data_IF_768692297455
#
_entry.id   IF_768692297455
#
_cell.length_a   1.000
_cell.length_b   1.000
_cell.length_c   1.000
_cell.angle_alpha   90.00
_cell.angle_beta   90.00
_cell.angle_gamma   90.00
#
_symmetry.space_group_name_H-M   'P 1'
#
loop_
_entity.id
_entity.type
_entity.pdbx_description
1 polymer ?
#
# COMPACT_ATOMS: atom_id res chain seq x y z
N UNK A 1 -0.49 -0.01 -7.27
CA UNK A 1 -1.64 -0.32 -5.76
C UNK A 1 -1.76 0.92 -4.96
N UNK A 2 -3.41 1.51 -4.76
CA UNK A 2 -3.61 2.13 -3.76
C UNK A 2 -3.85 1.60 -2.25
N UNK A 3 -3.35 2.44 -1.34
CA UNK A 3 -3.77 1.29 -0.30
C UNK A 3 -3.92 2.73 1.06
N UNK A 4 -4.31 2.50 1.95
CA UNK A 4 -3.92 2.77 3.22
C UNK A 4 -3.36 2.20 3.80
N UNK A 5 -2.38 2.82 5.38
CA UNK A 5 -1.62 2.08 6.30
C UNK A 5 -2.48 0.32 6.89
N UNK A 6 -1.34 -0.04 7.29
CA UNK A 6 -2.21 -1.61 7.67
C UNK A 6 -4.05 -2.17 6.96
N UNK A 7 -3.95 -1.92 5.97
CA UNK A 7 -5.12 -2.20 4.66
C UNK A 7 -4.75 -3.58 4.15
N UNK A 8 -3.19 -4.44 4.75
CA UNK A 8 -2.57 -5.91 4.25
C UNK A 8 -2.60 -5.72 2.66
N UNK A 9 -2.12 -4.46 2.00
CA UNK A 9 -1.49 -4.23 0.94
C UNK A 9 -0.17 -5.22 0.37
N UNK A 10 0.43 -5.51 1.06
CA UNK A 10 1.11 -6.27 1.27
C UNK A 10 0.77 -7.78 0.91
N UNK A 11 -0.18 -8.05 1.54
CA UNK A 11 -1.22 -9.48 0.42
C UNK A 11 -1.20 -9.45 -0.39
N UNK A 12 -1.92 -8.46 -1.35
CA UNK A 12 -2.10 -8.26 -2.31
C UNK A 12 -0.51 -8.03 -3.41
N UNK A 13 0.47 -7.66 -3.11
CA UNK A 13 1.69 -7.93 -3.80
C UNK A 13 2.19 -9.21 -3.31
N UNK A 14 1.95 -9.76 -2.57
CA UNK A 14 2.49 -11.47 -2.54
C UNK A 14 1.94 -12.37 -2.99
N UNK A 15 0.59 -12.09 -3.19
CA UNK A 15 -0.51 -12.26 -4.23
C UNK A 15 0.12 -12.27 -5.86
N UNK A 16 -0.19 -10.94 -6.38
CA UNK A 16 0.48 -11.23 -7.18
C UNK A 16 2.09 -11.83 -7.97
N UNK A 17 3.19 -11.34 -6.64
CA UNK A 17 4.27 -12.01 -7.03
C UNK A 17 4.62 -13.40 -6.97
N UNK A 18 3.46 -14.20 -6.47
CA UNK A 18 3.34 -15.40 -6.21
C UNK A 18 3.01 -15.73 -7.70
N UNK A 19 2.35 -15.10 -8.62
CA UNK A 19 2.18 -15.72 -9.93
C UNK A 19 3.37 -16.02 -10.62
N UNK A 20 4.77 -15.26 -10.57
CA UNK A 20 5.59 -14.48 -11.10
C UNK A 20 5.48 -14.20 -12.82
N UNK A 21 4.46 -13.62 -13.20
CA UNK A 21 3.89 -13.09 -13.98
C UNK A 21 4.07 -11.48 -13.98
N UNK A 22 4.41 -11.03 -13.07
CA UNK A 22 4.62 -9.60 -12.63
C UNK A 22 5.37 -9.74 -11.44
N UNK A 23 6.46 -8.79 -11.84
CA UNK A 23 7.28 -7.83 -10.14
C UNK A 23 6.54 -8.01 -9.14
N UNK A 24 7.13 -7.78 -7.94
CA UNK A 24 6.47 -7.92 -6.55
C UNK A 24 6.30 -6.19 -6.40
N UNK A 25 5.12 -5.73 -6.45
CA UNK A 25 5.29 -4.33 -6.12
C UNK A 25 5.71 -3.89 -4.74
N UNK A 26 6.81 -3.12 -4.36
CA UNK A 26 6.99 -2.64 -3.27
C UNK A 26 6.76 -0.80 -3.11
N UNK A 27 7.55 -0.31 -2.02
CA UNK A 27 7.00 1.16 -1.89
C UNK A 27 8.22 1.93 -2.40
N UNK A 28 9.02 1.79 -3.36
CA UNK A 28 9.81 2.78 -3.80
C UNK A 28 9.18 4.04 -3.43
N UNK A 29 8.01 4.52 -3.53
CA UNK A 29 7.44 6.30 -3.65
C UNK A 29 7.87 5.80 -1.97
N UNK A 30 8.02 5.43 -0.78
CA UNK A 30 8.25 6.00 0.47
C UNK A 30 9.22 6.78 0.83
N UNK A 31 9.30 7.76 1.33
CA UNK A 31 10.14 8.75 1.93
C UNK A 31 9.75 8.40 3.37
N UNK A 32 11.02 7.66 3.87
CA UNK A 32 11.18 7.12 5.11
C UNK A 32 11.85 8.42 6.15
N UNK A 33 12.38 9.80 5.23
CA UNK A 33 12.96 10.43 6.34
C UNK A 33 12.66 12.32 5.46
N UNK A 34 13.32 12.86 5.98
CA UNK A 34 13.24 14.37 5.78
C UNK A 34 14.28 14.55 4.61
N UNK A 35 13.87 14.24 3.44
CA UNK A 35 15.00 14.03 2.29
C UNK A 35 13.67 13.76 1.51
N UNK A 36 15.01 13.60 -0.09
CA UNK A 36 14.50 13.03 -1.13
C UNK A 36 14.59 11.16 -1.12
N UNK A 37 13.63 10.56 -2.23
CA UNK A 37 13.78 9.14 -2.64
C UNK A 37 15.33 8.63 -2.93
N UNK A 38 16.46 9.66 -3.48
CA UNK A 38 17.98 9.40 -3.62
C UNK A 38 18.77 9.88 -2.94
N UNK A 39 17.91 10.01 -1.79
CA UNK A 39 18.44 9.97 -0.70
C UNK A 39 18.85 8.77 0.86
N UNK A 40 17.79 8.20 0.25
CA UNK A 40 17.46 6.78 1.43
C UNK A 40 18.81 5.69 1.13
N UNK A 41 18.31 4.67 1.86
CA UNK A 41 19.34 4.12 2.19
C UNK A 41 19.82 2.82 0.82
N UNK A 42 18.48 2.76 -0.26
CA UNK A 42 18.50 1.91 -1.54
C UNK A 42 19.33 3.23 -2.30
N UNK A 43 18.82 4.27 -2.31
CA UNK A 43 19.54 4.81 -3.32
C UNK A 43 21.42 5.51 -3.23
N UNK A 44 21.63 4.92 -1.90
CA UNK A 44 22.94 5.18 -1.46
C UNK A 44 23.69 3.94 -1.37
N UNK A 45 23.26 2.61 -1.16
CA UNK A 45 23.58 1.89 -1.66
C UNK A 45 24.08 1.26 -3.30
N UNK A 46 23.11 2.01 -4.30
CA UNK A 46 23.48 1.69 -5.47
C UNK A 46 23.89 3.28 -6.24
N UNK A 47 24.64 3.85 -5.19
CA UNK A 47 25.43 5.17 -5.76
C UNK A 47 24.70 6.12 -6.69
N UNK A 48 22.82 6.11 -6.11
CA UNK A 48 22.57 6.85 -7.11
C UNK A 48 22.60 8.39 -6.12
N UNK A 49 22.64 9.56 -7.27
CA UNK A 49 22.31 11.13 -6.10
C UNK A 49 21.65 11.83 -6.48
N UNK A 50 20.69 11.32 -7.56
CA UNK A 50 19.62 12.46 -7.95
C UNK A 50 18.15 11.84 -8.28
N UNK A 51 17.22 12.50 -8.05
CA UNK A 51 16.26 11.86 -8.13
C UNK A 51 15.31 11.50 -9.55
N UNK A 52 16.36 11.50 -10.41
CA UNK A 52 16.13 11.36 -11.98
C UNK A 52 16.71 9.46 -11.85
N UNK A 53 17.86 9.65 -11.57
CA UNK A 53 18.84 8.43 -11.46
C UNK A 53 17.65 7.08 -10.74
N UNK A 54 17.61 7.88 -9.44
CA UNK A 54 16.99 6.95 -8.51
C UNK A 54 15.32 6.34 -8.90
N UNK A 55 14.61 7.02 -9.93
CA UNK A 55 13.37 6.96 -10.93
C UNK A 55 13.97 5.33 -11.76
N UNK A 56 14.77 6.13 -12.04
CA UNK A 56 15.69 4.86 -13.41
C UNK A 56 16.23 3.43 -12.85
N UNK A 57 16.64 3.34 -11.64
CA UNK A 57 16.65 2.48 -10.58
C UNK A 57 16.20 1.37 -10.37
N UNK A 58 14.88 2.02 -9.91
CA UNK A 58 13.43 1.93 -9.47
C UNK A 58 12.58 0.68 -10.64
N UNK A 59 12.81 1.27 -11.54
CA UNK A 59 11.88 1.49 -12.82
C UNK A 59 12.55 -0.34 -13.25
N UNK A 60 14.25 -0.25 -13.19
CA UNK A 60 15.12 -1.36 -14.24
C UNK A 60 15.10 -2.28 -12.97
N UNK A 61 15.12 -2.23 -11.57
CA UNK A 61 14.95 -3.59 -10.43
C UNK A 61 13.74 -4.20 -10.40
N UNK A 62 12.43 -3.65 -11.17
CA UNK A 62 10.86 -3.87 -10.61
C UNK A 62 10.05 -4.28 -11.67
N UNK A 63 10.83 -3.44 -12.96
CA UNK A 63 10.11 -3.68 -14.39
C UNK A 63 10.06 -5.53 -14.44
N UNK A 64 9.31 -6.29 -14.61
CA UNK A 64 8.96 -7.38 -15.09
C UNK A 64 9.26 -7.63 -16.28
N UNK A 65 9.61 -8.86 -16.95
CA UNK A 65 10.06 -9.46 -18.30
C UNK A 65 8.85 -9.17 -19.22
N UNK A 66 7.45 -9.18 -18.95
CA UNK A 66 6.10 -8.29 -19.57
C UNK A 66 6.39 -6.87 -19.69
N UNK A 67 7.25 -6.28 -19.26
CA UNK A 67 7.47 -4.53 -18.97
C UNK A 67 6.57 -3.89 -18.22
N UNK A 68 5.94 -4.26 -17.47
CA UNK A 68 5.08 -4.10 -16.38
C UNK A 68 5.59 -3.39 -15.19
N UNK A 69 6.00 -2.15 -14.74
CA UNK A 69 6.05 -1.98 -13.69
C UNK A 69 5.34 -2.13 -12.39
N UNK A 70 5.12 -1.88 -10.95
CA UNK A 70 4.56 -1.94 -10.34
C UNK A 70 4.52 -1.22 -8.97
N UNK A 71 4.24 -0.53 -8.84
CA UNK A 71 4.42 0.20 -6.89
C UNK A 71 3.52 0.64 -5.96
N UNK A 72 3.58 0.17 -4.73
CA UNK A 72 2.56 0.56 -4.06
C UNK A 72 2.85 2.25 -3.47
N UNK A 73 1.80 2.73 -3.23
CA UNK A 73 1.64 4.07 -2.63
C UNK A 73 0.64 4.17 -1.59
N UNK A 74 0.73 4.19 -0.32
CA UNK A 74 -0.03 5.00 0.73
C UNK A 74 -0.46 6.40 0.58
N UNK A 75 -1.99 6.65 0.93
CA UNK A 75 -2.28 8.05 1.42
C UNK A 75 -1.35 9.07 1.46
N UNK A 76 -1.18 8.42 2.75
CA UNK A 76 -0.38 9.67 3.29
C UNK A 76 1.38 10.20 2.25
N UNK A 77 1.32 9.30 2.01
CA UNK A 77 2.58 9.78 0.37
C UNK A 77 2.50 10.41 -0.29
N UNK A 78 1.10 10.24 -0.72
CA UNK A 78 0.63 10.85 -2.21
C UNK A 78 1.42 12.36 -2.03
N UNK A 79 0.95 13.20 -0.98
CA UNK A 79 1.23 14.38 -1.47
C UNK A 79 2.66 14.96 -0.98
N UNK A 80 3.84 14.64 -0.73
CA UNK A 80 5.24 13.88 -0.73
C UNK A 80 5.71 13.75 -2.27
N UNK A 81 4.63 12.34 -2.97
CA UNK A 81 5.23 11.99 -4.26
C UNK A 81 4.88 13.02 -5.03
N UNK A 82 3.99 14.02 -5.09
CA UNK A 82 3.52 14.57 -5.89
C UNK A 82 3.96 15.72 -6.20
N UNK A 83 4.87 16.82 -4.61
CA UNK A 83 5.55 17.45 -5.17
C UNK A 83 6.93 17.11 -5.81
N UNK A 84 7.60 15.99 -5.44
CA UNK A 84 8.89 15.31 -6.00
C UNK A 84 8.50 15.40 -7.35
N UNK A 85 7.59 14.80 -8.01
CA UNK A 85 7.62 14.35 -9.32
C UNK A 85 7.52 15.81 -9.71
N UNK A 86 6.77 16.53 -9.66
CA UNK A 86 6.32 18.05 -9.69
C UNK A 86 7.99 18.58 -9.96
N UNK A 87 8.76 18.59 -9.13
CA UNK A 87 10.08 19.34 -9.23
C UNK A 87 11.15 18.78 -10.20
N UNK A 88 10.39 17.31 -10.70
CA UNK A 88 11.32 16.91 -12.06
C UNK A 88 10.87 17.26 -13.05
N UNK A 89 9.77 17.87 -13.58
CA UNK A 89 9.30 18.55 -14.39
C UNK A 89 9.23 19.75 -14.40
N UNK A 90 10.20 20.52 -13.98
CA UNK A 90 10.01 21.73 -13.67
C UNK A 90 9.80 22.64 -12.93
N UNK A 91 8.59 22.72 -12.24
CA UNK A 91 7.93 22.86 -10.63
C UNK A 91 6.37 23.69 -11.39
N UNK A 92 6.39 22.80 -12.43
CA UNK A 92 4.77 23.76 -12.78
C UNK A 92 3.89 23.09 -12.01
N UNK A 93 3.32 24.01 -10.72
CA UNK A 93 2.29 23.55 -9.86
C UNK A 93 0.73 23.48 -10.46
N UNK A 94 0.09 24.24 -11.96
CA UNK A 94 -0.48 24.16 -12.21
C UNK A 94 -0.94 22.27 -12.63
N UNK A 95 0.04 21.83 -13.15
CA UNK A 95 -0.02 19.92 -13.36
C UNK A 95 -0.64 19.46 -12.24
N UNK A 96 -2.18 18.57 -13.23
CA UNK A 96 -3.03 18.20 -12.22
C UNK A 96 -2.20 16.45 -11.84
N UNK A 97 -2.58 16.06 -10.79
CA UNK A 97 -1.95 14.87 -10.13
C UNK A 97 -1.72 13.84 -11.15
N UNK A 98 -2.92 13.33 -12.08
CA UNK A 98 -3.24 12.73 -12.62
C UNK A 98 -2.02 13.05 -14.31
N UNK A 99 -2.08 13.84 -14.62
CA UNK A 99 -1.27 14.28 -15.98
C UNK A 99 0.22 13.74 -15.32
N UNK A 100 0.97 14.52 -13.67
CA UNK A 100 2.30 14.10 -13.33
C UNK A 100 2.42 12.51 -13.24
N UNK A 101 1.52 12.24 -12.62
CA UNK A 101 1.93 10.38 -12.86
C UNK A 101 1.72 9.92 -13.93
N UNK A 102 1.15 10.27 -15.07
CA UNK A 102 1.29 9.39 -16.43
C UNK A 102 2.23 10.12 -16.94
N UNK A 103 2.92 11.48 -17.10
CA UNK A 103 4.07 11.85 -17.45
C UNK A 103 5.07 10.64 -16.69
N UNK A 104 5.46 10.28 -15.13
CA UNK A 104 6.23 9.22 -14.59
C UNK A 104 6.09 7.84 -15.25
N UNK A 105 4.73 7.35 -15.07
CA UNK A 105 4.32 6.04 -14.96
C UNK A 105 2.99 6.12 -17.24
N UNK A 106 3.95 5.94 -18.00
CA UNK A 106 3.25 5.69 -19.38
C UNK A 106 1.94 4.64 -19.19
N UNK A 107 0.84 4.49 -19.13
CA UNK A 107 -0.45 3.79 -19.68
C UNK A 107 -0.69 3.34 -17.92
N UNK A 108 -0.49 4.38 -17.08
CA UNK A 108 -0.93 4.12 -15.98
C UNK A 108 -2.39 3.63 -15.44
N UNK A 109 -2.23 2.44 -14.55
CA UNK A 109 -3.74 1.61 -13.99
C UNK A 109 -3.12 1.57 -12.37
N UNK A 110 -4.46 1.93 -12.00
CA UNK A 110 -4.41 1.91 -10.42
C UNK A 110 -5.42 0.76 -10.06
N UNK A 111 -4.81 -0.03 -8.57
CA UNK A 111 -5.62 -0.82 -7.64
C UNK A 111 -5.43 -0.47 -6.69
N UNK A 112 -7.06 -0.44 -6.27
CA UNK A 112 -6.89 0.55 -4.99
C UNK A 112 -7.55 -0.63 -4.10
N UNK A 113 -6.89 -0.96 -3.10
CA UNK A 113 -7.29 -1.75 -2.01
C UNK A 113 -7.60 -1.06 -0.94
N UNK A 114 -8.29 -1.54 -0.56
CA UNK A 114 -9.51 -1.23 0.61
C UNK A 114 -10.27 -2.31 1.87
N UNK A 115 -10.32 -1.92 2.88
CA UNK A 115 -10.22 -3.17 3.71
C UNK A 115 -12.01 -2.74 4.52
N UNK A 116 -12.93 -3.46 4.48
CA UNK A 116 -14.08 -3.09 5.14
C UNK A 116 -14.17 -2.71 6.69
N UNK A 117 -13.52 -3.26 7.34
CA UNK A 117 -12.86 -3.46 9.47
C UNK A 117 -12.44 -2.72 9.49
N UNK A 118 -12.55 -1.21 9.36
CA UNK A 118 -11.39 -0.16 9.98
C UNK A 118 -11.28 -0.22 11.32
N UNK A 119 -11.93 -0.10 12.32
CA UNK A 119 -11.65 -0.89 13.51
C UNK A 119 -10.16 -1.76 13.88
N UNK A 120 -10.86 -2.95 13.09
CA UNK A 120 -9.77 -4.09 13.07
C UNK A 120 -8.42 -3.68 12.60
N UNK A 121 -8.37 -2.40 11.42
CA UNK A 121 -7.37 -1.97 10.55
C UNK A 121 -6.59 -1.19 12.00
N UNK A 122 -7.42 -0.69 12.57
CA UNK A 122 -6.74 0.45 13.54
C UNK A 122 -6.22 -0.28 14.53
N UNK A 123 -6.50 -1.24 15.25
CA UNK A 123 -6.11 -2.11 16.28
C UNK A 123 -5.10 -2.74 15.65
N UNK A 124 -5.15 -3.21 14.64
CA UNK A 124 -3.58 -3.43 13.99
C UNK A 124 -2.66 -3.00 13.81
N UNK A 125 -3.01 -1.49 13.44
CA UNK A 125 -1.67 -0.19 13.43
C UNK A 125 -1.53 -0.15 14.76
N UNK A 126 -2.19 0.22 15.93
CA UNK A 126 -1.89 0.89 16.97
C UNK A 126 -1.23 -0.06 17.78
N UNK A 127 -1.25 -1.47 17.22
CA UNK A 127 0.42 -2.57 17.90
C UNK A 127 1.37 -2.37 17.09
N UNK A 128 1.28 -2.32 16.13
CA UNK A 128 2.16 -2.40 15.11
C UNK A 128 3.15 -0.87 15.59
N UNK A 129 2.44 0.30 16.17
CA UNK A 129 3.03 1.67 16.86
C UNK A 129 3.90 1.34 17.70
N UNK A 130 2.68 0.59 18.76
CA UNK A 130 3.23 -0.30 20.44
C UNK A 130 5.01 -1.09 20.03
N UNK A 131 4.96 -2.03 19.10
CA UNK A 131 5.68 -2.82 19.06
C UNK A 131 6.78 -2.78 17.88
N UNK A 132 7.06 -1.39 17.06
CA UNK A 132 7.57 -0.94 16.12
C UNK A 132 7.95 -1.82 14.93
N UNK A 133 6.61 -2.61 14.97
CA UNK A 133 6.81 -4.11 13.59
C UNK A 133 5.76 -3.25 12.90
N UNK A 134 6.05 -2.98 11.86
CA UNK A 134 4.96 -2.66 10.77
C UNK A 134 5.61 -3.55 9.51
N UNK A 135 6.21 -4.44 9.63
CA UNK A 135 5.72 -5.69 8.89
C UNK A 135 5.89 -7.41 9.21
N UNK A 136 6.11 -8.19 8.66
CA UNK A 136 5.28 -9.41 8.80
C UNK A 136 7.34 -9.97 9.13
N UNK A 137 8.58 -9.36 8.51
CA UNK A 137 9.98 -9.46 8.64
C UNK A 137 10.97 -8.91 9.19
N UNK A 138 10.48 -8.02 10.09
CA UNK A 138 10.64 -7.40 11.24
C UNK A 138 10.80 -8.41 12.56
N UNK A 139 11.77 -9.06 12.70
CA UNK A 139 11.78 -9.95 13.86
C UNK A 139 10.48 -9.12 15.26
N UNK A 140 10.35 -10.75 15.84
CA UNK A 140 9.26 -9.95 16.72
C UNK A 140 9.52 -9.99 17.83
N UNK A 141 9.10 -8.50 18.61
CA UNK A 141 9.47 -7.99 20.17
C UNK A 141 8.97 -8.69 20.88
N UNK A 142 9.83 -9.19 21.32
CA UNK A 142 9.28 -10.04 22.55
C UNK A 142 8.66 -9.16 23.93
N UNK A 143 8.15 -9.96 24.49
CA UNK A 143 7.78 -9.41 26.11
C UNK A 143 6.78 -7.86 26.04
N UNK A 144 6.62 -7.23 25.13
CA UNK A 144 5.31 -6.05 24.56
C UNK A 144 3.94 -6.13 25.23
N UNK A 145 3.61 -5.74 26.24
CA UNK A 145 1.95 -5.81 26.29
C UNK A 145 1.20 -4.74 25.96
N UNK A 146 0.62 -5.12 24.60
CA UNK A 146 -0.07 -4.52 23.72
C UNK A 146 -1.34 -3.63 25.06
N UNK A 147 -1.14 -2.11 25.03
CA UNK A 147 -1.93 -1.18 25.72
C UNK A 147 -3.14 -0.47 24.92
N UNK A 148 -4.60 -0.72 24.82
CA UNK A 148 -6.10 -0.53 25.14
C UNK A 148 -6.38 1.12 25.02
N UNK A 149 -6.64 1.55 23.71
CA UNK A 149 -6.38 3.29 24.27
C UNK A 149 -8.00 3.50 23.18
N UNK A 150 -9.17 3.51 24.01
CA UNK A 150 -10.19 3.94 22.78
C UNK A 150 -9.62 5.97 22.00
N UNK A 151 -9.04 6.58 22.60
CA UNK A 151 -8.66 7.47 21.86
C UNK A 151 -7.54 7.70 20.84
N UNK A 152 -6.53 6.98 21.21
CA UNK A 152 -5.45 6.71 19.82
C UNK A 152 -6.04 5.55 19.14
N UNK A 153 -7.30 4.82 18.99
CA UNK A 153 -8.05 3.93 17.95
C UNK A 153 -9.09 5.13 17.19
N UNK A 154 -9.65 5.76 18.06
CA UNK A 154 -10.68 6.51 17.23
C UNK A 154 -9.80 7.89 16.26
N UNK A 155 -8.67 8.39 17.03
CA UNK A 155 -7.70 8.84 15.70
C UNK A 155 -7.32 7.99 14.69
N UNK A 156 -6.78 7.14 14.68
CA UNK A 156 -6.10 6.36 13.80
C UNK A 156 -7.55 5.99 12.71
N UNK A 157 -8.79 5.71 13.33
CA UNK A 157 -10.29 5.13 12.35
C UNK A 157 -10.28 6.54 11.62
N UNK A 158 -9.88 7.23 12.30
CA UNK A 158 -10.29 8.84 11.05
C UNK A 158 -9.48 9.32 10.17
N UNK A 159 -8.12 8.69 10.75
CA UNK A 159 -6.84 8.73 9.77
C UNK A 159 -7.29 7.81 8.51
N UNK A 160 -7.46 6.60 8.55
CA UNK A 160 -8.18 5.65 7.63
C UNK A 160 -9.10 6.41 6.63
N UNK A 161 -10.24 6.23 7.21
CA UNK A 161 -11.20 6.94 6.69
C UNK A 161 -11.13 8.53 5.85
N UNK A 162 -10.14 9.60 6.37
CA UNK A 162 -9.40 10.84 5.17
C UNK A 162 -8.51 10.46 4.02
N UNK A 163 -7.67 9.24 4.67
CA UNK A 163 -7.25 8.64 3.83
C UNK A 163 -7.82 7.74 2.15
N UNK A 164 -9.13 6.93 2.73
CA UNK A 164 -10.18 6.31 1.70
C UNK A 164 -10.48 7.51 1.34
N UNK A 165 -11.07 8.61 1.85
CA UNK A 165 -11.99 9.53 1.05
C UNK A 165 -10.35 10.29 0.29
N UNK A 166 -9.60 10.59 0.53
CA UNK A 166 -8.43 11.10 -0.34
C UNK A 166 -8.23 10.04 -1.40
N UNK A 167 -7.95 9.23 -1.78
CA UNK A 167 -7.84 7.96 -2.42
C UNK A 167 -9.32 8.12 -3.41
N UNK A 168 -10.19 8.08 -3.17
CA UNK A 168 -11.57 8.34 -3.48
C UNK A 168 -11.99 9.52 -4.71
N UNK A 169 -11.31 10.72 -4.23
CA UNK A 169 -10.91 11.97 -4.36
C UNK A 169 -10.25 12.28 -5.35
N UNK A 170 -9.07 11.76 -5.63
CA UNK A 170 -8.39 11.26 -6.57
C UNK A 170 -8.68 10.97 -7.82
N UNK A 171 -9.66 9.82 -7.57
CA UNK A 171 -10.32 8.92 -8.66
C UNK A 171 -10.91 9.40 -9.42
N UNK A 172 -11.96 10.55 -8.98
CA UNK A 172 -12.97 11.28 -9.25
C UNK A 172 -11.99 11.78 -10.52
N UNK A 173 -10.41 12.15 -10.60
CA UNK A 173 -10.02 12.91 -11.88
C UNK A 173 -9.89 11.89 -12.66
N UNK A 174 -9.48 10.60 -12.42
CA UNK A 174 -9.25 9.60 -13.57
C UNK A 174 -9.67 9.00 -14.56
N UNK A 175 -8.90 9.27 -15.52
CA UNK A 175 -9.64 8.75 -16.74
C UNK A 175 -10.65 7.01 -16.84
N UNK A 176 -9.25 5.95 -16.33
CA UNK A 176 -9.40 4.95 -16.04
C UNK A 176 -9.84 4.76 -14.45
N UNK A 177 -10.96 4.23 -14.04
CA UNK A 177 -11.79 3.53 -12.89
C UNK A 177 -11.00 2.68 -12.61
N UNK A 178 -9.91 2.90 -10.73
CA UNK A 178 -9.14 1.52 -10.68
C UNK A 178 -10.04 0.49 -10.41
N UNK A 179 -9.31 -0.72 -10.82
CA UNK A 179 -9.53 -2.16 -10.38
C UNK A 179 -9.83 -1.83 -8.73
N UNK A 180 -11.04 -2.39 -7.67
CA UNK A 180 -10.91 -2.18 -6.30
C UNK A 180 -10.65 -3.73 -6.04
N UNK A 181 -9.82 -3.45 -5.04
CA UNK A 181 -10.10 -5.08 -4.07
C UNK A 181 -10.29 -4.55 -2.77
N UNK A 182 -11.49 -5.79 -2.06
CA UNK A 182 -11.30 -5.66 -0.83
C UNK A 182 -10.57 -6.59 0.01
N UNK A 183 -9.80 -6.31 0.68
CA UNK A 183 -8.64 -6.90 1.82
C UNK A 183 -9.77 -8.57 2.12
N UNK A 184 -11.24 -8.75 2.84
CA UNK A 184 -11.69 -9.64 3.07
C UNK A 184 -12.13 -10.69 2.30
N UNK A 185 -12.43 -9.77 0.72
CA UNK A 185 -12.73 -11.01 -0.27
C UNK A 185 -11.58 -10.89 -0.71
N UNK A 186 -9.95 -10.56 -0.85
CA UNK A 186 -8.95 -11.22 -1.14
C UNK A 186 -8.21 -12.09 -0.15
N UNK A 187 -8.62 -12.55 0.93
CA UNK A 187 -8.58 -13.06 2.03
C UNK A 187 -9.16 -14.73 1.49
N UNK A 188 -10.61 -14.68 1.09
CA UNK A 188 -11.67 -15.65 0.75
C UNK A 188 -10.71 -16.47 -0.89
N UNK A 189 -10.55 -15.25 -1.67
CA UNK A 189 -10.40 -15.68 -2.91
C UNK A 189 -9.25 -15.29 -3.53
N UNK A 190 -8.26 -15.70 -2.60
CA UNK A 190 -6.66 -15.14 -2.81
C UNK A 190 -6.17 -14.92 -4.35
N UNK A 191 -6.32 -16.50 -4.81
CA UNK A 191 -5.34 -16.80 -6.02
C UNK A 191 -6.24 -15.78 -7.42
N UNK A 192 -7.81 -15.89 -7.39
CA UNK A 192 -8.85 -15.75 -8.37
C UNK A 192 -8.53 -14.17 -8.13
N UNK A 193 -8.38 -13.66 -7.03
CA UNK A 193 -8.23 -11.94 -6.92
C UNK A 193 -7.20 -11.37 -7.92
N UNK A 194 -6.02 -12.33 -7.57
CA UNK A 194 -4.36 -12.15 -8.23
C UNK A 194 -4.94 -12.24 -9.91
N UNK A 195 -5.55 -13.31 -10.04
CA UNK A 195 -5.96 -12.99 -11.67
C UNK A 195 -6.88 -12.47 -12.56
N UNK A 196 -7.82 -11.68 -11.60
CA UNK A 196 -8.33 -10.72 -11.92
C UNK A 196 -7.77 -9.70 -12.38
N UNK A 197 -6.87 -9.47 -11.09
CA UNK A 197 -5.53 -8.15 -10.96
C UNK A 197 -5.47 -8.05 -12.43
N UNK A 198 -4.51 -9.54 -12.85
CA UNK A 198 -3.55 -9.45 -14.01
C UNK A 198 -4.37 -8.92 -15.30
N UNK A 199 -5.75 -9.96 -15.07
CA UNK A 199 -6.47 -9.35 -16.01
C UNK A 199 -6.80 -8.65 -16.43
N UNK A 200 -7.33 -7.34 -15.82
CA UNK A 200 -7.26 -5.69 -15.55
C UNK A 200 -6.25 -4.89 -15.76
N UNK A 201 -5.18 -5.62 -15.64
CA UNK A 201 -3.58 -4.70 -16.16
C UNK A 201 -3.46 -5.53 -17.58
N UNK A 202 -4.24 -6.30 -18.05
CA UNK A 202 -3.79 -6.92 -19.53
C UNK A 202 -2.29 -7.49 -19.73
N UNK A 203 -2.30 -8.37 -18.31
CA UNK A 203 -1.29 -8.95 -18.43
C UNK A 203 -1.49 -10.45 -18.99
N UNK A 204 -1.15 -11.01 -19.81
CA UNK A 204 -1.20 -12.49 -20.55
C UNK A 204 -0.72 -13.61 -19.83
N UNK A 205 -1.57 -14.36 -19.58
CA UNK A 205 -1.27 -15.78 -19.14
C UNK A 205 -2.19 -16.89 -19.24
N UNK A 206 -1.80 -18.49 -19.26
CA UNK A 206 -2.68 -19.26 -19.81
C UNK A 206 -2.75 -19.83 -18.26
N UNK A 207 -4.15 -20.75 -18.32
CA UNK A 207 -4.73 -21.15 -17.43
C UNK A 207 -4.37 -23.10 -17.19
N UNK A 208 -3.74 -23.68 -16.63
CA UNK A 208 -3.67 -23.15 -15.14
C UNK A 208 -2.31 -22.46 -14.58
N UNK A 209 -2.67 -21.41 -13.83
CA UNK A 209 -1.45 -20.89 -13.04
C UNK A 209 -0.98 -21.28 -12.11
N UNK A 210 0.32 -21.90 -11.81
CA UNK A 210 0.77 -22.21 -10.53
C UNK A 210 1.43 -21.31 -9.80
N UNK A 211 0.63 -20.66 -8.64
CA UNK A 211 1.00 -19.96 -7.54
C UNK A 211 2.03 -20.84 -6.85
N UNK A 212 2.89 -19.84 -6.36
CA UNK A 212 4.29 -19.96 -5.35
C UNK A 212 3.39 -20.80 -3.90
N UNK A 213 4.23 -20.64 -2.80
CA UNK A 213 4.01 -20.65 -1.41
C UNK A 213 2.67 -19.79 -0.52
N UNK A 214 1.95 -19.69 -0.18
CA UNK A 214 1.41 -18.77 0.46
C UNK A 214 1.92 -18.76 1.98
N UNK A 215 2.49 -17.85 1.84
CA UNK A 215 3.20 -17.13 3.68
C UNK A 215 2.51 -16.01 3.97
N UNK A 216 1.43 -16.68 4.76
CA UNK A 216 0.59 -16.28 5.24
C UNK A 216 0.75 -16.75 7.13
N UNK A 217 0.89 -15.81 7.85
CA UNK A 217 0.27 -15.98 9.15
C UNK A 217 -0.31 -15.34 9.66
N UNK A 218 -1.60 -15.60 9.74
CA UNK A 218 -3.05 -14.84 10.52
C UNK A 218 -2.90 -14.58 11.92
N UNK A 219 -2.72 -13.42 11.88
CA UNK A 219 -1.96 -12.66 12.87
C UNK A 219 -3.23 -11.70 13.51
N UNK A 220 -4.17 -12.42 13.82
CA UNK A 220 -5.79 -12.13 14.67
C UNK A 220 -5.46 -12.92 16.00
N UNK A 221 -5.05 -12.21 17.15
CA UNK A 221 -4.89 -13.24 18.03
C UNK A 221 -6.38 -12.34 19.07
N UNK A 222 -6.60 -13.68 19.93
CA UNK A 222 -8.06 -13.39 20.59
C UNK A 222 -8.23 -11.46 21.41
N UNK A 223 -6.89 -11.02 21.80
CA UNK A 223 -6.34 -9.63 22.35
C UNK A 223 -6.91 -8.54 21.39
N UNK A 224 -6.81 -9.23 19.74
CA UNK A 224 -7.30 -7.71 19.21
C UNK A 224 -8.83 -7.78 18.95
N UNK A 225 -9.39 -9.02 19.01
CA UNK A 225 -11.30 -9.03 18.47
C UNK A 225 -12.10 -8.32 20.26
N UNK A 226 -10.62 -8.58 21.22
CA UNK A 226 -11.16 -8.34 22.58
C UNK A 226 -11.17 -6.46 22.38
N UNK A 227 -10.38 -6.07 21.52
CA UNK A 227 -10.01 -4.57 21.38
C UNK A 227 -11.47 -4.05 20.16
N UNK A 228 -11.51 -4.46 19.63
CA UNK A 228 -12.56 -4.45 18.66
C UNK A 228 -13.93 -4.46 19.26
N UNK A 229 -14.25 -5.15 19.88
CA UNK A 229 -15.70 -5.14 20.73
C UNK A 229 -16.09 -4.09 21.67
N UNK A 230 -14.71 -4.06 22.66
CA UNK A 230 -14.48 -3.14 23.55
C UNK A 230 -14.67 -1.38 23.00
N UNK A 231 -13.73 -1.06 21.68
CA UNK A 231 -14.26 -0.10 20.48
C UNK A 231 -15.28 0.25 20.54
N UNK A 232 -16.19 -1.16 19.86
CA UNK A 232 -17.81 -0.87 19.58
C UNK A 232 -18.21 -0.52 20.53
N UNK A 233 -18.44 -1.13 21.53
CA UNK A 233 -19.06 -0.59 22.87
C UNK A 233 -19.05 0.59 23.69
N UNK A 234 -17.41 0.97 23.42
CA UNK A 234 -17.19 2.46 23.97
C UNK A 234 -17.86 3.82 22.92
N UNK A 235 -17.91 3.47 21.95
CA UNK A 235 -18.37 4.15 20.44
C UNK A 235 -19.66 4.55 20.47
N UNK A 236 -20.20 3.17 20.73
CA UNK A 236 -22.14 3.63 20.96
C UNK A 236 -22.59 4.21 22.66
N UNK A 237 -21.47 4.30 23.77
CA UNK A 237 -22.07 5.33 24.68
C UNK A 237 -21.36 6.57 24.59
N UNK A 238 -20.48 6.77 23.44
CA UNK A 238 -20.30 8.21 23.60
C UNK A 238 -21.34 8.85 22.45
N UNK A 239 -22.28 8.32 21.74
CA UNK A 239 -23.06 9.16 20.43
C UNK A 239 -24.15 9.43 21.43
#
# INVERSE_FOLDING_TARGET
MCATQRSSSSLLCKALGNTGLVGEPAEYLLSAEAGGWETGEWATRHGVTTRAEYLQLVFRADTGSNGSFGSKLLWEHVPDTLEKLGSLMGGDTDTSPETLLRTVFPRLRYVWLTRRDRVRQAVSWLRAAQSERYNSEMPATSGIEYAYSFQQLDAIVRVIEQAEHGWARHFEGVATPPFRVCYEDLVEAYEQTALDVLTFLGVPFTRPVAFGPRRMERQADADSETWVARYHAERRGRS
#
